data_IF_827670279611
#
_entry.id   IF_827670279611
#
_cell.length_a   1.000
_cell.length_b   1.000
_cell.length_c   1.000
_cell.angle_alpha   90.00
_cell.angle_beta   90.00
_cell.angle_gamma   90.00
#
_symmetry.space_group_name_H-M   'P 1'
#
loop_
_entity.id
_entity.type
_entity.pdbx_description
1 polymer ?
#
# COMPACT_ATOMS: atom_id res chain seq x y z
N UNK A 1 5.51 9.54 11.46
CA UNK A 1 5.43 10.69 10.31
C UNK A 1 5.08 10.37 9.23
N UNK A 2 4.49 10.40 8.67
CA UNK A 2 3.90 10.53 7.12
C UNK A 2 5.16 11.80 6.87
N UNK A 3 6.53 11.02 5.94
CA UNK A 3 7.25 11.42 5.21
C UNK A 3 7.25 12.16 4.20
N UNK A 4 6.22 13.19 3.73
CA UNK A 4 6.25 14.15 2.78
C UNK A 4 6.07 15.66 3.28
N UNK A 5 7.33 16.15 3.40
CA UNK A 5 7.19 17.56 3.69
C UNK A 5 8.49 18.16 4.45
N UNK A 6 8.67 19.42 4.49
CA UNK A 6 9.56 20.13 4.69
C UNK A 6 9.17 20.75 6.09
N UNK A 7 8.50 20.61 6.75
CA UNK A 7 7.67 20.49 8.08
C UNK A 7 9.02 20.19 9.13
N UNK A 8 8.76 18.51 8.66
CA UNK A 8 9.43 17.66 9.76
C UNK A 8 10.88 17.62 9.62
N UNK A 9 11.96 18.12 8.13
CA UNK A 9 13.12 18.50 7.89
C UNK A 9 13.44 19.82 8.84
N UNK A 10 12.51 21.15 8.62
CA UNK A 10 12.66 21.91 9.68
C UNK A 10 12.84 21.77 11.09
N UNK A 11 12.02 20.85 11.27
CA UNK A 11 11.63 20.24 13.18
C UNK A 11 12.88 19.53 13.72
N UNK A 12 13.56 18.41 12.79
CA UNK A 12 14.85 18.01 12.99
C UNK A 12 16.03 19.07 13.12
N UNK A 13 16.50 20.18 12.11
CA UNK A 13 17.01 20.99 12.18
C UNK A 13 17.43 22.18 13.51
N UNK A 14 15.48 21.94 14.16
CA UNK A 14 15.55 23.14 15.38
C UNK A 14 15.40 22.39 16.26
N UNK A 15 15.50 21.13 16.51
CA UNK A 15 15.63 20.16 17.62
C UNK A 15 16.15 19.01 17.29
N UNK A 16 17.84 19.04 17.54
CA UNK A 16 18.33 18.20 16.69
C UNK A 16 18.44 16.43 17.81
N UNK A 17 17.61 16.93 18.85
CA UNK A 17 17.54 15.60 20.17
C UNK A 17 16.66 14.35 19.20
N UNK A 18 15.99 15.00 18.14
CA UNK A 18 14.62 14.20 17.52
C UNK A 18 15.40 13.30 16.61
N UNK A 19 16.71 13.15 16.04
CA UNK A 19 17.42 12.65 15.21
C UNK A 19 18.54 11.97 16.37
N UNK A 20 19.38 12.67 17.40
CA UNK A 20 20.16 11.52 17.90
C UNK A 20 19.61 10.94 18.91
N UNK A 21 18.36 11.13 19.91
CA UNK A 21 17.87 10.29 20.47
C UNK A 21 16.58 9.00 20.24
N UNK A 22 16.47 9.16 18.96
CA UNK A 22 15.38 8.68 18.33
C UNK A 22 15.86 7.63 17.17
N UNK A 23 15.07 6.35 17.46
CA UNK A 23 15.29 5.73 16.33
C UNK A 23 14.56 5.86 14.80
N UNK A 24 14.57 6.12 13.76
CA UNK A 24 14.34 6.22 12.81
C UNK A 24 14.10 4.92 11.94
N UNK A 25 12.60 4.10 12.20
CA UNK A 25 12.10 2.98 11.59
C UNK A 25 11.71 3.79 9.93
N UNK A 26 11.88 3.18 8.71
CA UNK A 26 11.37 3.19 7.36
C UNK A 26 10.64 2.43 7.32
N UNK A 27 9.37 2.84 6.48
CA UNK A 27 8.69 2.31 6.40
C UNK A 27 8.39 2.43 4.30
N UNK A 28 8.50 1.07 4.06
CA UNK A 28 8.68 0.93 2.37
C UNK A 28 7.57 0.39 1.77
N UNK A 29 6.72 0.26 0.72
CA UNK A 29 5.49 0.05 -0.07
C UNK A 29 5.86 -1.65 0.14
N UNK A 30 4.34 -2.23 0.44
CA UNK A 30 4.37 -3.32 0.64
C UNK A 30 5.23 -4.12 -0.63
N UNK A 31 5.68 -5.27 -0.65
CA UNK A 31 6.32 -6.18 -1.74
C UNK A 31 5.18 -7.18 -1.79
N UNK A 32 5.55 -7.53 -3.28
CA UNK A 32 4.62 -8.11 -3.70
C UNK A 32 4.02 -9.70 -3.16
N UNK A 33 5.31 -9.89 -1.97
CA UNK A 33 4.48 -11.14 -1.38
C UNK A 33 3.80 -11.02 0.23
N UNK A 34 4.15 -9.32 0.10
CA UNK A 34 3.13 -9.26 1.19
C UNK A 34 1.61 -9.08 0.88
N UNK A 35 1.41 -8.29 -0.31
CA UNK A 35 0.01 -8.50 -0.77
C UNK A 35 -1.01 -10.11 -0.78
N UNK A 36 0.08 -10.87 -1.33
CA UNK A 36 -0.05 -12.13 -1.24
C UNK A 36 -0.61 -12.86 0.25
N UNK A 37 0.29 -12.77 1.04
CA UNK A 37 0.39 -13.19 2.37
C UNK A 37 -0.64 -12.35 3.11
N UNK A 38 -1.51 -11.03 2.61
CA UNK A 38 -2.67 -10.15 3.40
C UNK A 38 -3.94 -10.45 2.63
N UNK A 39 -3.86 -10.90 1.20
CA UNK A 39 -4.98 -11.47 0.72
C UNK A 39 -5.23 -12.96 0.55
N UNK A 40 -3.97 -13.96 0.92
CA UNK A 40 -4.56 -14.79 1.91
C UNK A 40 -5.46 -14.97 2.68
N UNK A 41 -4.94 -14.42 3.58
CA UNK A 41 -6.19 -14.53 5.10
C UNK A 41 -7.67 -13.79 5.03
N UNK A 42 -7.27 -12.99 4.09
CA UNK A 42 -8.83 -12.25 3.71
C UNK A 42 -9.72 -13.29 2.95
N UNK A 43 -9.27 -14.23 1.93
CA UNK A 43 -9.48 -14.78 1.20
C UNK A 43 -9.96 -15.95 2.20
N UNK A 44 -10.39 -16.56 3.12
CA UNK A 44 -10.55 -17.54 3.92
C UNK A 44 -11.40 -18.76 3.12
N UNK A 45 -10.80 -20.15 3.67
CA UNK A 45 -11.32 -21.14 2.41
C UNK A 45 -13.02 -21.15 3.00
N UNK A 46 -13.83 -20.66 4.03
CA UNK A 46 -15.34 -20.67 3.93
C UNK A 46 -15.86 -19.24 3.40
N UNK A 47 -15.20 -19.04 2.15
CA UNK A 47 -15.90 -17.52 0.96
C UNK A 47 -17.00 -18.13 -0.17
N UNK A 48 -18.02 -18.49 0.67
CA UNK A 48 -18.81 -18.58 -0.67
C UNK A 48 -18.77 -18.08 -2.31
N UNK A 49 -18.47 -16.95 -1.96
CA UNK A 49 -18.14 -15.97 -3.19
C UNK A 49 -17.09 -16.52 -4.35
N UNK A 50 -16.07 -17.06 -3.90
CA UNK A 50 -14.98 -17.81 -4.95
C UNK A 50 -14.80 -18.49 -4.70
N UNK A 51 -15.08 -19.82 -5.32
CA UNK A 51 -14.92 -21.13 -5.53
C UNK A 51 -13.22 -21.64 -6.16
N UNK A 52 -13.19 -22.38 -5.11
CA UNK A 52 -12.09 -22.96 -4.55
C UNK A 52 -10.92 -22.64 -5.81
N UNK A 53 -11.24 -23.14 -6.97
CA UNK A 53 -10.36 -23.70 -8.66
C UNK A 53 -9.85 -22.04 -8.78
N UNK A 54 -10.64 -21.17 -8.86
CA UNK A 54 -10.68 -19.74 -9.13
C UNK A 54 -9.88 -18.72 -8.35
N UNK A 55 -9.76 -19.31 -7.10
CA UNK A 55 -8.92 -18.14 -5.70
C UNK A 55 -7.80 -18.04 -5.89
N UNK A 56 -6.34 -18.76 -7.01
CA UNK A 56 -5.40 -18.31 -6.92
C UNK A 56 -4.94 -17.18 -8.27
N UNK A 57 -6.52 -17.69 -9.15
CA UNK A 57 -6.30 -16.47 -10.58
C UNK A 57 -6.79 -15.56 -9.84
N UNK A 58 -8.10 -15.27 -8.76
CA UNK A 58 -8.80 -13.64 -8.13
C UNK A 58 -7.22 -13.23 -7.38
N UNK A 59 -6.64 -13.79 -6.64
CA UNK A 59 -5.25 -13.09 -5.63
C UNK A 59 -4.84 -12.70 -6.83
N UNK A 60 -4.27 -13.20 -7.58
CA UNK A 60 -3.03 -13.18 -8.64
C UNK A 60 -3.47 -11.68 -9.32
N UNK A 61 -4.81 -11.80 -9.91
CA UNK A 61 -5.53 -10.57 -9.88
C UNK A 61 -5.88 -9.04 -9.50
N UNK A 62 -5.82 -9.76 -8.25
CA UNK A 62 -6.21 -8.36 -7.79
C UNK A 62 -4.49 -7.30 -7.08
N UNK A 63 -3.63 -8.71 -6.69
CA UNK A 63 -1.81 -8.16 -6.85
C UNK A 63 -1.92 -7.62 -7.93
N UNK A 64 -1.97 -7.90 -8.66
CA UNK A 64 -1.75 -7.13 -10.30
C UNK A 64 -2.09 -5.82 -10.65
N UNK A 65 -3.20 -5.56 -10.27
CA UNK A 65 -4.35 -4.51 -10.21
C UNK A 65 -3.56 -3.53 -9.29
N UNK A 66 -3.61 -3.95 -8.38
CA UNK A 66 -3.30 -2.99 -6.80
C UNK A 66 -1.91 -2.47 -7.68
N UNK A 67 -0.96 -3.21 -7.74
CA UNK A 67 0.36 -3.10 -8.55
C UNK A 67 1.05 -2.18 -9.79
N UNK A 68 -0.45 -2.45 -10.54
CA UNK A 68 -0.83 -1.16 -11.72
C UNK A 68 -1.01 -0.12 -11.35
N UNK A 69 -1.87 0.32 -10.13
CA UNK A 69 -2.12 1.45 -9.89
C UNK A 69 -0.78 2.65 -9.69
N UNK A 70 -0.32 1.57 -8.64
CA UNK A 70 1.13 2.55 -8.01
C UNK A 70 1.85 2.78 -9.49
N UNK A 71 2.30 2.07 -10.59
CA UNK A 71 2.91 2.73 -11.86
C UNK A 71 1.99 3.73 -12.88
N UNK A 72 0.51 3.90 -12.87
CA UNK A 72 -0.40 4.57 -13.82
C UNK A 72 -0.39 6.15 -12.63
N UNK A 73 -0.30 5.73 -11.13
CA UNK A 73 -0.09 7.02 -10.31
C UNK A 73 1.19 7.80 -10.21
N UNK A 74 2.12 7.33 -10.74
CA UNK A 74 3.56 8.17 -11.84
C UNK A 74 2.85 9.14 -12.83
N UNK A 75 2.45 8.18 -13.63
CA UNK A 75 2.29 8.36 -15.23
C UNK A 75 1.20 9.71 -14.95
N UNK A 76 0.40 9.57 -14.11
CA UNK A 76 -0.90 10.60 -13.77
C UNK A 76 -0.19 11.81 -13.08
N UNK A 77 0.82 11.88 -12.29
CA UNK A 77 1.42 13.03 -11.78
C UNK A 77 2.32 13.35 -12.77
N UNK A 78 3.15 12.65 -13.85
CA UNK A 78 3.90 13.39 -14.43
C UNK A 78 3.27 14.00 -15.61
N UNK A 79 1.81 13.54 -16.05
CA UNK A 79 0.95 14.38 -16.93
C UNK A 79 0.05 15.38 -16.55
N UNK A 80 -0.14 15.61 -15.43
CA UNK A 80 -1.59 16.59 -14.57
C UNK A 80 -0.91 16.85 -13.66
N UNK A 81 0.19 16.73 -12.93
CA UNK A 81 0.69 17.42 -11.78
C UNK A 81 0.40 17.03 -10.49
N UNK A 82 -0.61 15.75 -10.76
CA UNK A 82 -1.36 15.48 -9.37
C UNK A 82 -1.13 14.53 -8.68
N UNK A 83 -0.60 14.24 -7.72
CA UNK A 83 -0.08 13.18 -7.16
C UNK A 83 -1.17 12.53 -6.31
N UNK A 84 -1.27 11.05 -6.31
CA UNK A 84 -1.85 10.06 -6.04
C UNK A 84 -1.48 9.48 -5.00
N UNK A 85 -1.41 9.35 -3.70
CA UNK A 85 -0.97 8.08 -2.75
C UNK A 85 -2.10 7.16 -2.58
N UNK A 86 -0.84 5.82 -2.98
CA UNK A 86 -1.24 4.72 -3.01
C UNK A 86 -0.59 4.19 -1.29
N UNK A 87 -1.94 3.71 -0.59
CA UNK A 87 -1.55 3.07 0.96
C UNK A 87 -1.83 1.91 0.98
N UNK A 88 -1.49 0.75 1.98
CA UNK A 88 -1.77 -0.18 2.58
C UNK A 88 -3.42 -0.13 3.02
N UNK A 89 -3.35 0.78 3.53
CA UNK A 89 -5.28 0.89 3.31
C UNK A 89 -6.02 0.44 2.24
N UNK A 90 -5.56 1.38 1.30
CA UNK A 90 -6.43 1.59 0.23
C UNK A 90 -6.77 0.21 -0.50
N UNK A 91 -5.42 -0.74 -0.14
CA UNK A 91 -5.41 -2.21 -1.05
C UNK A 91 -6.33 -2.87 -0.24
N UNK A 92 -6.56 -2.94 1.62
CA UNK A 92 -7.20 -3.52 2.49
C UNK A 92 -8.58 -3.09 1.97
N UNK A 93 -9.33 -1.72 1.99
CA UNK A 93 -10.52 -0.96 1.35
C UNK A 93 -10.89 -1.87 -0.45
N UNK A 94 -10.10 -1.88 -1.07
CA UNK A 94 -9.85 -2.58 -2.58
C UNK A 94 -10.65 -4.07 -1.90
N UNK A 95 -9.53 -4.79 -1.44
CA UNK A 95 -9.85 -5.66 -0.67
C UNK A 95 -11.91 -6.35 -0.37
N UNK A 96 -11.79 -5.60 0.49
CA UNK A 96 -13.03 -5.17 1.24
C UNK A 96 -14.46 -5.21 0.39
N UNK A 97 -14.21 -3.90 -0.46
CA UNK A 97 -15.36 -3.98 -1.65
C UNK A 97 -15.20 -5.02 -2.70
N UNK A 98 -14.03 -5.68 -3.03
CA UNK A 98 -14.47 -6.89 -3.84
C UNK A 98 -15.23 -8.22 -3.05
N UNK A 99 -15.25 -8.44 -1.97
CA UNK A 99 -15.99 -9.05 -1.13
C UNK A 99 -17.14 -8.85 -0.80
N UNK A 100 -17.85 -8.26 -0.95
CA UNK A 100 -19.14 -7.18 -0.78
C UNK A 100 -19.93 -8.11 -1.52
#
# INVERSE_FOLDING_TARGET
>A
MLQVGETLRTRCRNFPGIVNNTTIDWFFPWPEQALYAVIEVFISPENRLIPEENRASVMEHIVKVHQSVSKYGIQFAQRLRRINYVTPKHYLDFINTYLK
#
